data_IF_472232885938
#
_entry.id   IF_472232885938
#
_cell.length_a   1.000
_cell.length_b   1.000
_cell.length_c   1.000
_cell.angle_alpha   90.00
_cell.angle_beta   90.00
_cell.angle_gamma   90.00
#
_symmetry.space_group_name_H-M   'P 1'
#
loop_
_entity.id
_entity.type
_entity.pdbx_description
1 polymer ?
#
# COMPACT_ATOMS: atom_id res chain seq x y z
N UNK A 1 41.25 20.45 32.39
CA UNK A 1 40.62 20.60 30.97
C UNK A 1 40.67 20.04 29.64
N UNK A 2 40.01 18.59 29.64
CA UNK A 2 40.38 17.85 28.37
C UNK A 2 39.81 17.90 26.96
N UNK A 3 40.46 18.38 26.09
CA UNK A 3 40.09 18.31 24.81
C UNK A 3 39.95 17.35 24.23
N UNK A 4 38.53 16.75 24.37
CA UNK A 4 37.74 16.22 23.25
C UNK A 4 38.30 16.32 21.99
N UNK A 5 38.48 15.61 21.01
CA UNK A 5 38.87 15.59 19.46
C UNK A 5 37.89 15.87 18.81
N UNK A 6 37.71 16.66 17.91
CA UNK A 6 36.83 17.22 17.25
C UNK A 6 36.74 16.71 16.20
N UNK A 7 36.07 15.28 16.20
CA UNK A 7 36.35 14.47 15.14
C UNK A 7 34.63 14.20 14.80
N UNK A 8 33.43 15.42 14.88
CA UNK A 8 32.34 15.69 14.67
C UNK A 8 31.93 16.53 13.64
N UNK A 9 32.94 17.17 12.53
CA UNK A 9 31.98 17.95 11.64
C UNK A 9 32.54 17.91 10.21
N UNK A 10 33.70 16.85 10.17
CA UNK A 10 33.88 16.50 8.03
C UNK A 10 33.19 15.31 8.10
N UNK A 11 31.62 14.79 8.22
CA UNK A 11 31.22 14.29 6.95
C UNK A 11 31.12 15.11 5.86
N UNK A 12 32.24 15.62 5.38
CA UNK A 12 32.36 16.23 4.07
C UNK A 12 31.17 15.09 2.73
N UNK A 13 30.46 16.33 2.69
CA UNK A 13 29.53 15.46 1.13
C UNK A 13 30.20 14.83 0.55
N UNK A 14 30.38 13.28 0.34
CA UNK A 14 31.45 12.34 -0.65
C UNK A 14 30.52 12.36 -1.36
N UNK A 15 31.37 12.62 -2.64
CA UNK A 15 30.78 13.08 -4.08
C UNK A 15 30.37 11.60 -4.43
N UNK A 16 28.30 11.56 -4.42
CA UNK A 16 28.33 10.84 -4.88
C UNK A 16 28.40 9.43 -5.94
N UNK A 17 29.68 10.14 -6.46
CA UNK A 17 30.32 9.19 -7.61
C UNK A 17 31.37 8.53 -7.07
N UNK A 18 32.11 9.27 -5.67
CA UNK A 18 32.95 8.28 -5.41
C UNK A 18 32.17 7.15 -4.28
N UNK A 19 31.06 7.52 -3.74
CA UNK A 19 30.90 6.93 -2.94
C UNK A 19 29.86 4.85 -3.66
N UNK A 20 30.03 5.65 -4.53
CA UNK A 20 29.61 4.33 -5.53
C UNK A 20 30.27 3.68 -6.69
N UNK A 21 31.27 4.12 -6.52
CA UNK A 21 32.87 3.80 -6.75
C UNK A 21 33.17 3.00 -5.20
N UNK A 22 33.41 3.38 -4.56
CA UNK A 22 34.27 2.61 -3.51
C UNK A 22 32.89 1.40 -3.12
N UNK A 23 31.98 2.27 -2.63
CA UNK A 23 31.09 0.90 -2.90
C UNK A 23 30.66 -0.17 -3.20
N UNK A 24 31.20 -0.40 -4.52
CA UNK A 24 31.27 -1.37 -6.17
C UNK A 24 32.38 -2.19 -5.55
N UNK A 25 33.55 -1.45 -5.37
CA UNK A 25 34.93 -1.79 -5.21
C UNK A 25 34.77 -2.79 -3.84
N UNK A 26 34.44 -2.37 -2.59
CA UNK A 26 34.50 -2.78 -1.38
C UNK A 26 33.23 -4.29 -0.97
N UNK A 27 32.24 -3.84 -1.58
CA UNK A 27 31.01 -4.58 -1.40
C UNK A 27 30.96 -6.62 -1.56
N UNK A 28 31.96 -6.19 -3.08
CA UNK A 28 31.79 -7.89 -3.12
C UNK A 28 32.59 -8.69 -2.01
N UNK A 29 33.84 -8.40 -1.61
CA UNK A 29 34.38 -8.21 -0.83
C UNK A 29 34.42 -8.77 0.48
N UNK A 30 33.20 -7.84 0.84
CA UNK A 30 33.06 -7.35 2.13
C UNK A 30 32.19 -8.92 2.95
N UNK A 31 32.31 -8.51 4.09
CA UNK A 31 31.39 -9.62 4.87
C UNK A 31 30.29 -9.31 4.98
N UNK A 32 29.01 -10.18 5.65
CA UNK A 32 27.81 -9.66 6.33
C UNK A 32 27.61 -8.47 6.82
N UNK A 33 28.50 -8.49 7.93
CA UNK A 33 28.10 -6.75 8.64
C UNK A 33 28.69 -5.75 7.79
N UNK A 34 29.71 -5.82 7.49
CA UNK A 34 30.88 -4.90 6.12
C UNK A 34 29.59 -4.59 5.20
N UNK A 35 28.43 -5.31 4.32
CA UNK A 35 27.80 -5.03 3.62
C UNK A 35 26.44 -3.92 3.88
N UNK A 36 26.06 -4.61 5.07
CA UNK A 36 25.20 -3.79 5.35
C UNK A 36 25.37 -2.35 5.93
N UNK A 37 26.68 -1.93 6.63
CA UNK A 37 27.46 -0.88 6.54
C UNK A 37 27.27 -0.22 5.29
N UNK A 38 27.82 -0.90 4.23
CA UNK A 38 27.91 -0.09 3.14
C UNK A 38 26.82 0.16 2.26
N UNK A 39 25.99 -0.69 2.65
CA UNK A 39 24.21 -0.32 2.20
C UNK A 39 23.84 0.94 2.92
N UNK A 40 24.35 1.04 4.55
CA UNK A 40 23.61 2.22 4.75
C UNK A 40 24.66 3.33 4.89
N UNK A 41 25.70 3.80 4.87
CA UNK A 41 26.77 4.86 4.27
C UNK A 41 26.28 5.24 2.28
N UNK A 42 26.24 4.27 1.65
CA UNK A 42 25.71 4.74 0.35
C UNK A 42 24.67 4.87 0.10
N UNK A 43 23.16 4.47 1.27
CA UNK A 43 22.29 5.02 1.49
C UNK A 43 21.72 6.15 1.86
N UNK A 44 23.18 7.02 2.38
CA UNK A 44 22.73 8.75 2.49
C UNK A 44 22.84 9.13 1.50
N UNK A 45 23.20 8.90 0.26
CA UNK A 45 23.15 9.48 -0.90
C UNK A 45 21.86 9.48 -1.78
N UNK A 46 21.07 10.26 -1.38
CA UNK A 46 20.03 10.11 -1.94
C UNK A 46 19.28 10.74 -3.77
N UNK A 47 19.76 9.87 -4.03
CA UNK A 47 20.43 10.29 -6.10
C UNK A 47 20.27 9.08 -6.85
N UNK A 48 19.98 9.60 -8.01
CA UNK A 48 19.49 8.11 -9.06
C UNK A 48 20.51 7.65 -9.27
N UNK A 49 21.54 7.34 -9.37
CA UNK A 49 22.65 6.71 -9.80
C UNK A 49 23.23 5.97 -8.07
N UNK A 50 22.97 6.05 -7.08
CA UNK A 50 22.54 5.07 -6.45
C UNK A 50 21.41 4.26 -5.92
N UNK A 51 20.10 4.89 -6.37
CA UNK A 51 19.39 4.25 -6.54
C UNK A 51 19.43 2.89 -7.54
N UNK A 52 20.01 3.23 -8.46
CA UNK A 52 20.32 2.38 -9.46
C UNK A 52 21.92 0.91 -9.14
N UNK A 53 22.44 1.40 -8.32
CA UNK A 53 23.43 0.48 -7.39
C UNK A 53 22.46 -0.26 -6.33
N UNK A 54 21.58 0.29 -5.52
CA UNK A 54 21.04 -0.26 -4.29
C UNK A 54 20.03 -1.04 -4.87
N UNK A 55 19.14 -0.72 -5.64
CA UNK A 55 17.56 -1.70 -6.48
C UNK A 55 17.86 -3.22 -6.61
N UNK A 56 18.86 -3.10 -7.37
CA UNK A 56 19.38 -5.02 -7.61
C UNK A 56 19.43 -5.35 -5.82
N UNK A 57 20.39 -5.10 -5.46
CA UNK A 57 20.45 -5.51 -4.14
C UNK A 57 19.25 -6.23 -3.20
N UNK A 58 18.13 -5.64 -3.64
CA UNK A 58 16.74 -5.81 -2.67
C UNK A 58 16.01 -7.70 -3.63
N UNK A 59 17.05 -7.73 -4.52
CA UNK A 59 16.94 -9.52 -5.32
C UNK A 59 17.89 -9.90 -5.55
N UNK A 60 18.97 -9.33 -5.46
CA UNK A 60 20.10 -10.72 -5.88
C UNK A 60 21.28 -10.54 -4.23
N UNK A 61 21.25 -10.06 -3.59
CA UNK A 61 21.52 -10.24 -2.16
C UNK A 61 21.08 -10.88 -1.33
N UNK A 62 21.87 -11.67 -0.07
CA UNK A 62 21.65 -12.06 0.95
C UNK A 62 19.88 -11.76 1.60
N UNK A 63 19.11 -12.30 2.01
CA UNK A 63 18.23 -11.93 2.68
C UNK A 63 18.36 -10.51 3.99
N UNK A 64 19.53 -10.76 4.74
CA UNK A 64 19.73 -9.40 5.12
C UNK A 64 20.01 -7.70 4.70
N UNK A 65 20.88 -8.05 3.34
CA UNK A 65 21.38 -7.27 2.56
C UNK A 65 20.11 -6.70 1.59
N UNK A 66 19.14 -7.87 1.52
CA UNK A 66 18.06 -7.19 0.82
C UNK A 66 16.83 -6.29 1.83
N UNK A 67 16.95 -6.67 2.72
CA UNK A 67 16.31 -5.48 3.90
C UNK A 67 16.77 -4.69 4.19
N UNK A 68 18.21 -4.69 4.35
CA UNK A 68 18.81 -3.04 4.46
C UNK A 68 18.29 -2.27 3.18
N UNK A 69 18.65 -2.92 2.00
CA UNK A 69 18.67 -2.31 0.74
C UNK A 69 17.18 -1.54 0.79
N UNK A 70 15.88 -2.33 1.12
CA UNK A 70 14.84 -1.64 1.03
C UNK A 70 14.31 -0.51 2.25
N UNK A 71 15.42 -1.03 3.11
CA UNK A 71 14.71 0.02 3.71
C UNK A 71 15.88 1.58 3.76
N UNK A 72 16.73 1.31 3.35
CA UNK A 72 17.57 2.41 2.49
C UNK A 72 16.77 3.79 1.64
N UNK A 73 16.06 2.95 0.84
CA UNK A 73 15.43 3.09 -0.45
C UNK A 73 14.01 3.61 0.08
N UNK A 74 13.43 3.44 1.71
CA UNK A 74 12.27 3.97 1.97
C UNK A 74 12.62 5.58 2.03
N UNK A 75 13.95 5.99 2.29
CA UNK A 75 14.27 7.45 3.06
C UNK A 75 14.66 8.27 1.37
N UNK A 76 14.12 7.27 0.24
CA UNK A 76 14.82 7.85 -1.30
C UNK A 76 13.28 9.41 -1.73
N UNK A 77 12.96 9.83 -0.82
CA UNK A 77 11.33 10.75 -1.04
C UNK A 77 12.00 11.84 -2.60
N UNK A 78 11.60 12.23 -3.56
CA UNK A 78 11.36 12.62 -4.43
C UNK A 78 12.56 11.87 -5.64
N UNK A 79 13.17 11.16 -5.45
CA UNK A 79 13.60 10.23 -6.22
C UNK A 79 12.82 9.67 -7.37
N UNK A 80 13.06 10.11 -8.42
CA UNK A 80 12.25 9.66 -9.38
C UNK A 80 12.06 7.31 -9.72
N UNK A 81 10.69 7.46 -9.83
CA UNK A 81 10.87 5.70 -10.19
C UNK A 81 11.53 4.89 -8.46
N UNK A 82 11.51 5.15 -7.70
CA UNK A 82 12.18 4.51 -6.62
C UNK A 82 10.35 3.58 -6.10
N UNK A 83 9.85 4.03 -6.24
CA UNK A 83 8.59 3.38 -5.40
C UNK A 83 8.33 2.14 -6.23
N UNK A 84 8.13 2.33 -7.76
CA UNK A 84 8.73 1.31 -8.68
C UNK A 84 9.57 0.31 -8.55
N UNK A 85 10.96 0.16 -8.37
CA UNK A 85 11.76 -0.49 -7.84
C UNK A 85 11.51 -1.18 -6.94
N UNK A 86 11.24 -0.86 -5.63
CA UNK A 86 10.14 -1.48 -4.44
C UNK A 86 9.25 -2.31 -4.90
N UNK A 87 7.91 -2.02 -6.00
CA UNK A 87 7.17 -3.22 -6.13
C UNK A 87 7.97 -3.96 -6.80
N UNK A 88 8.50 -4.05 -8.12
CA UNK A 88 9.20 -4.36 -8.88
C UNK A 88 9.89 -5.64 -7.79
N UNK A 89 10.68 -5.20 -6.75
CA UNK A 89 11.54 -5.70 -5.75
C UNK A 89 10.23 -6.75 -4.79
N UNK A 90 9.26 -6.26 -4.57
CA UNK A 90 8.02 -7.30 -3.92
C UNK A 90 7.41 -8.34 -4.44
N UNK A 91 7.30 -8.20 -6.16
CA UNK A 91 6.92 -9.21 -6.82
C UNK A 91 7.79 -10.56 -7.08
N UNK A 92 9.25 -9.54 -7.12
CA UNK A 92 10.27 -10.32 -7.63
C UNK A 92 10.31 -12.40 -7.01
N UNK A 93 10.48 -13.46 -7.96
CA UNK A 93 10.78 -14.48 -7.32
C UNK A 93 11.62 -15.06 -5.90
N UNK A 94 12.30 -14.01 -5.59
CA UNK A 94 13.71 -13.96 -4.87
C UNK A 94 13.11 -13.74 -3.34
N UNK A 95 11.82 -12.67 -3.86
CA UNK A 95 11.61 -12.70 -2.55
C UNK A 95 9.99 -12.96 -2.67
N UNK A 96 9.74 -14.39 -2.68
CA UNK A 96 8.38 -15.44 -2.36
C UNK A 96 8.80 -16.32 -1.24
N UNK A 97 8.01 -16.50 -0.60
CA UNK A 97 7.59 -17.31 0.64
C UNK A 97 8.23 -17.14 2.09
N UNK A 98 8.08 -17.97 2.89
CA UNK A 98 8.45 -17.41 4.27
C UNK A 98 9.90 -17.23 4.73
N UNK A 99 10.93 -17.68 3.84
CA UNK A 99 12.43 -16.90 4.35
C UNK A 99 12.23 -15.18 4.30
N UNK A 100 11.89 -14.68 2.67
CA UNK A 100 11.68 -13.64 2.56
C UNK A 100 10.53 -12.30 3.19
N UNK A 101 9.67 -12.79 3.67
CA UNK A 101 8.60 -12.16 4.49
C UNK A 101 9.27 -10.93 5.12
N UNK A 102 9.93 -10.73 5.53
CA UNK A 102 11.08 -9.43 6.10
C UNK A 102 11.49 -8.70 5.63
N UNK A 103 11.67 -8.82 4.30
CA UNK A 103 11.86 -8.07 2.98
C UNK A 103 10.46 -7.60 2.47
N UNK A 104 9.47 -8.49 2.12
CA UNK A 104 8.69 -7.91 1.67
C UNK A 104 7.35 -6.97 2.53
N UNK A 105 7.74 -7.20 3.72
CA UNK A 105 7.34 -6.18 4.99
C UNK A 105 7.94 -5.11 4.90
N UNK A 106 9.58 -5.14 5.04
CA UNK A 106 10.32 -3.65 5.01
C UNK A 106 10.10 -3.16 3.47
N UNK A 107 9.89 -3.95 2.25
CA UNK A 107 9.34 -3.37 1.29
C UNK A 107 7.72 -1.82 1.24
N UNK A 108 7.14 -3.01 1.86
CA UNK A 108 5.97 -1.61 2.16
C UNK A 108 5.69 -0.94 2.94
N UNK A 109 6.71 -0.97 3.97
CA UNK A 109 7.20 0.15 5.03
C UNK A 109 7.72 1.11 4.46
N UNK A 110 8.89 0.76 3.63
CA UNK A 110 9.47 1.80 2.63
C UNK A 110 8.45 2.90 1.72
N UNK A 111 7.25 1.53 1.01
CA UNK A 111 6.34 2.40 0.35
C UNK A 111 5.74 3.89 1.08
N UNK A 112 5.78 3.06 2.25
CA UNK A 112 4.46 4.23 3.34
C UNK A 112 5.66 5.52 3.76
N UNK A 113 7.06 5.06 3.35
CA UNK A 113 7.66 6.66 4.32
C UNK A 113 8.09 7.13 2.56
N UNK A 114 7.89 6.73 1.79
CA UNK A 114 8.20 7.61 0.52
C UNK A 114 6.91 8.15 0.21
N UNK A 115 5.62 8.01 0.99
CA UNK A 115 4.24 8.27 0.88
C UNK A 115 3.73 8.18 -0.60
N UNK A 116 4.09 6.79 -1.47
CA UNK A 116 4.36 6.69 -2.51
C UNK A 116 2.65 6.24 -3.36
N UNK A 117 1.73 7.52 -3.40
CA UNK A 117 0.55 7.44 -3.71
C UNK A 117 0.39 6.53 -5.35
N UNK A 118 0.97 6.43 -6.14
CA UNK A 118 0.77 5.38 -6.96
C UNK A 118 0.86 4.35 -7.05
N UNK A 119 1.47 3.57 -6.03
CA UNK A 119 1.65 2.27 -5.11
C UNK A 119 0.43 2.11 -4.52
N UNK A 120 -0.47 3.14 -4.14
CA UNK A 120 -1.10 2.90 -2.69
C UNK A 120 -2.61 1.68 -3.03
N UNK A 121 -3.01 1.51 -4.69
CA UNK A 121 -3.82 0.54 -4.78
C UNK A 121 -3.23 -1.11 -4.53
N UNK A 122 -1.50 -0.95 -5.15
CA UNK A 122 -1.22 -2.11 -4.46
C UNK A 122 -1.81 -2.29 -2.91
N UNK A 123 -0.70 -1.69 -2.79
CA UNK A 123 -0.95 -1.43 -1.04
C UNK A 123 -2.23 -1.66 -0.82
N UNK A 124 -3.10 -0.82 -1.05
CA UNK A 124 -4.64 -1.29 -0.36
C UNK A 124 -4.86 -3.25 -1.05
N UNK A 125 -4.85 -3.69 -1.92
CA UNK A 125 -5.05 -4.53 -1.99
C UNK A 125 -4.25 -6.05 -1.24
N UNK A 126 -3.19 -5.44 -0.47
CA UNK A 126 -2.67 -6.31 0.20
C UNK A 126 -3.34 -6.41 1.82
N UNK A 127 -3.64 -5.10 2.20
CA UNK A 127 -4.66 -5.15 3.73
C UNK A 127 -5.65 -6.48 4.07
N UNK A 128 -6.08 -7.04 3.00
CA UNK A 128 -6.53 -8.69 3.22
C UNK A 128 -5.61 -10.02 2.63
N UNK A 129 -4.27 -9.31 3.22
CA UNK A 129 -3.53 -10.84 2.82
C UNK A 129 -3.67 -11.83 3.86
N UNK A 130 -3.48 -13.28 3.77
CA UNK A 130 -3.59 -13.74 4.64
C UNK A 130 -2.65 -13.98 5.89
N UNK A 131 -1.28 -13.18 5.12
CA UNK A 131 -0.22 -13.04 5.98
C UNK A 131 0.12 -11.95 6.90
N UNK A 132 -0.76 -12.11 8.08
CA UNK A 132 -0.69 -11.38 9.30
C UNK A 132 -0.32 -10.43 9.25
N UNK A 133 0.94 -10.37 9.18
CA UNK A 133 2.67 -9.23 8.56
C UNK A 133 2.55 -8.59 7.91
N UNK A 134 2.35 -9.56 7.16
CA UNK A 134 1.94 -8.42 5.45
C UNK A 134 0.91 -7.45 5.57
N UNK A 135 -0.49 -7.96 5.99
CA UNK A 135 -1.47 -6.93 5.94
C UNK A 135 -1.39 -6.15 6.98
N UNK A 136 -0.51 -5.74 8.28
CA UNK A 136 0.08 -5.12 8.93
C UNK A 136 0.60 -4.16 8.59
N UNK A 137 2.15 -4.40 7.67
CA UNK A 137 2.68 -3.41 7.45
C UNK A 137 1.78 -2.56 5.88
N UNK A 138 1.08 -3.38 5.30
CA UNK A 138 0.19 -2.53 3.84
C UNK A 138 -0.83 -1.97 4.82
N UNK A 139 -1.32 -2.38 5.84
CA UNK A 139 -2.37 -1.06 6.49
C UNK A 139 -1.58 -0.02 7.26
N UNK A 140 -0.17 -0.04 8.08
CA UNK A 140 0.81 0.70 8.47
C UNK A 140 1.35 1.84 7.01
N UNK A 141 1.61 1.37 5.65
CA UNK A 141 1.79 2.14 4.92
C UNK A 141 0.82 2.90 3.87
N UNK A 142 -0.59 2.25 4.17
CA UNK A 142 -1.61 3.11 3.23
C UNK A 142 -1.91 4.04 4.61
N UNK A 143 -1.76 4.12 5.98
CA UNK A 143 -1.99 5.31 6.83
C UNK A 143 -0.90 5.92 6.42
N UNK A 144 0.13 5.94 6.25
CA UNK A 144 1.17 7.10 5.45
C UNK A 144 1.06 7.60 4.30
N UNK A 145 0.50 6.94 3.35
CA UNK A 145 0.29 7.40 2.04
C UNK A 145 -1.03 8.42 2.05
N UNK A 146 -1.50 8.09 3.04
CA UNK A 146 -3.11 9.38 3.37
C UNK A 146 -3.29 9.55 1.91
N UNK A 147 -4.02 8.17 1.48
CA UNK A 147 -5.20 7.82 0.34
C UNK A 147 -5.97 8.03 0.50
N UNK A 148 -7.29 8.70 0.85
CA UNK A 148 -8.42 8.72 0.92
C UNK A 148 -9.25 7.54 0.32
N UNK A 149 -8.78 7.21 -0.54
CA UNK A 149 -9.63 6.21 -1.20
C UNK A 149 -9.30 4.56 -0.40
N UNK A 150 -7.93 4.23 0.85
CA UNK A 150 -7.86 3.29 1.55
C UNK A 150 -8.86 2.86 2.55
N UNK A 151 -9.35 4.54 2.68
CA UNK A 151 -10.56 4.67 3.86
C UNK A 151 -11.59 3.25 3.68
N UNK A 152 -12.24 3.36 2.61
CA UNK A 152 -12.58 2.34 2.08
C UNK A 152 -12.49 0.60 2.46
N UNK A 153 -11.53 0.31 2.71
CA UNK A 153 -10.93 -0.60 2.33
C UNK A 153 -10.55 -1.28 3.56
N UNK A 154 -10.15 0.19 4.46
CA UNK A 154 -9.90 -0.35 5.88
C UNK A 154 -10.98 -0.04 6.89
N UNK A 155 -12.21 0.30 6.47
CA UNK A 155 -13.35 -0.05 7.26
C UNK A 155 -14.14 -1.21 6.68
N UNK A 156 -13.88 -1.51 5.45
CA UNK A 156 -14.32 -3.00 5.25
C UNK A 156 -13.45 -4.21 5.26
N UNK A 157 -12.32 -3.78 6.14
CA UNK A 157 -11.82 -4.84 7.01
C UNK A 157 -11.85 -4.86 8.19
N UNK A 158 -12.09 -3.74 8.75
CA UNK A 158 -12.95 -4.00 10.33
C UNK A 158 -14.34 -4.86 9.98
N UNK A 159 -15.05 -4.42 9.19
CA UNK A 159 -16.86 -5.29 9.04
C UNK A 159 -16.44 -6.61 8.97
N UNK A 160 -15.01 -6.94 7.80
CA UNK A 160 -14.89 -8.89 7.76
C UNK A 160 -14.21 -9.48 8.83
N UNK A 161 -13.86 -8.40 10.22
CA UNK A 161 -13.32 -9.16 11.68
C UNK A 161 -14.48 -8.72 12.24
N UNK A 162 -15.44 -8.58 12.47
CA UNK A 162 -16.72 -8.80 13.10
C UNK A 162 -16.99 -7.31 13.93
N UNK A 163 -15.58 -6.26 14.11
CA UNK A 163 -15.15 -5.22 14.50
C UNK A 163 -16.61 -3.74 14.30
N UNK A 164 -17.15 -4.07 13.46
CA UNK A 164 -18.65 -2.81 12.77
C UNK A 164 -19.42 -3.85 12.79
N UNK A 165 -20.79 -4.06 13.24
CA UNK A 165 -22.13 -4.34 13.16
C UNK A 165 -22.68 -3.54 11.88
N UNK A 166 -23.44 -4.71 11.07
CA UNK A 166 -24.20 -4.27 9.64
C UNK A 166 -25.12 -3.70 10.29
N UNK A 167 -25.91 -3.41 11.61
CA UNK A 167 -27.08 -3.28 12.34
C UNK A 167 -26.83 -1.75 12.60
N UNK A 168 -28.00 -0.88 12.55
CA UNK A 168 -29.09 -0.64 11.65
C UNK A 168 -29.05 0.21 10.43
N UNK A 169 -29.68 -0.26 9.71
CA UNK A 169 -29.97 0.78 8.96
C UNK A 169 -30.67 2.18 9.33
N UNK A 170 -29.96 3.27 9.73
CA UNK A 170 -30.20 4.35 10.25
C UNK A 170 -31.77 4.65 10.19
N UNK A 171 -32.65 4.32 10.58
CA UNK A 171 -34.38 4.90 9.94
C UNK A 171 -34.17 6.39 9.61
N UNK A 172 -34.47 6.52 8.82
CA UNK A 172 -33.97 7.35 7.80
C UNK A 172 -34.51 8.82 8.79
N UNK A 173 -33.58 9.81 9.45
CA UNK A 173 -34.06 10.99 9.94
C UNK A 173 -33.72 11.68 8.36
N UNK A 174 -35.02 11.81 8.09
CA UNK A 174 -34.99 12.68 6.75
C UNK A 174 -35.22 14.18 7.24
N UNK A 175 -33.92 14.20 6.53
CA UNK A 175 -33.45 15.92 7.25
C UNK A 175 -34.93 16.64 7.06
N UNK A 176 -35.48 17.15 7.63
CA UNK A 176 -36.69 18.26 7.89
C UNK A 176 -36.51 19.45 7.46
N UNK A 177 -35.93 19.12 6.36
CA UNK A 177 -36.22 20.11 5.22
C UNK A 177 -36.88 21.04 4.76
N UNK A 178 -37.23 21.93 5.89
CA UNK A 178 -37.93 23.34 5.79
C UNK A 178 -36.66 24.71 5.37
N UNK A 179 -36.86 24.17 3.33
CA UNK A 179 -36.13 25.30 3.05
C UNK A 179 -37.37 25.43 1.66
N UNK A 180 -37.36 26.43 1.92
CA UNK A 180 -38.19 27.54 0.55
C UNK A 180 -38.41 27.41 -0.23
N UNK A 181 -38.80 27.50 -1.75
CA UNK A 181 -38.42 27.34 -3.21
C UNK A 181 -38.31 28.53 -3.52
N UNK A 182 -36.93 29.17 -3.89
CA UNK A 182 -36.74 30.21 -4.96
C UNK A 182 -35.73 29.84 -6.05
N UNK A 183 -36.07 29.74 -7.15
CA UNK A 183 -35.53 30.72 -8.38
C UNK A 183 -34.57 29.79 -8.79
N UNK A 184 -35.49 28.84 -10.25
CA UNK A 184 -35.75 28.57 -11.76
C UNK A 184 -33.98 29.22 -12.66
N UNK A 185 -33.64 28.47 -12.85
CA UNK A 185 -32.90 28.73 -14.23
C UNK A 185 -32.81 27.70 -15.14
N UNK A 186 -32.99 28.51 -16.74
CA UNK A 186 -33.61 27.62 -17.41
C UNK A 186 -31.93 26.41 -18.11
N UNK A 187 -32.65 25.56 -18.82
CA UNK A 187 -31.64 24.62 -19.47
C UNK A 187 -31.11 25.11 -20.49
N UNK A 188 -29.65 24.93 -20.76
CA UNK A 188 -28.38 25.12 -21.93
C UNK A 188 -29.03 23.53 -22.57
N UNK A 189 -29.19 23.80 -23.87
CA UNK A 189 -28.79 23.44 -25.22
C UNK A 189 -28.27 22.27 -25.33
N UNK A 190 -27.82 20.76 -25.43
CA UNK A 190 -27.00 20.16 -26.16
C UNK A 190 -27.32 19.78 -27.35
N UNK A 191 -25.45 20.33 -28.77
CA UNK A 191 -26.03 20.20 -29.51
C UNK A 191 -25.12 18.54 -29.95
N UNK A 192 -25.46 17.83 -31.28
CA UNK A 192 -25.51 16.29 -31.69
C UNK A 192 -23.99 17.03 -32.60
N UNK A 193 -23.00 15.58 -31.69
CA UNK A 193 -21.90 15.29 -32.34
C UNK A 193 -21.50 14.05 -32.95
N UNK A 194 -21.68 13.77 -33.85
CA UNK A 194 -21.49 12.01 -34.02
C UNK A 194 -20.24 11.98 -34.59
N UNK A 195 -19.99 10.11 -33.88
CA UNK A 195 -18.70 10.21 -34.17
C UNK A 195 -19.31 8.37 -34.53
N UNK A 196 -19.35 7.92 -35.62
CA UNK A 196 -19.25 6.77 -36.80
C UNK A 196 -19.18 5.20 -35.67
N UNK A 197 -19.74 4.67 -35.62
CA UNK A 197 -19.71 3.30 -35.54
C UNK A 197 -19.25 2.55 -36.89
N UNK A 198 -17.84 1.76 -36.57
CA UNK A 198 -16.99 0.60 -37.00
C UNK A 198 -17.84 -0.55 -37.00
N UNK A 199 -18.25 -1.03 -37.57
CA UNK A 199 -18.97 -2.66 -37.60
C UNK A 199 -17.72 -3.53 -37.84
N UNK A 200 -17.35 -3.98 -36.81
CA UNK A 200 -16.47 -5.69 -37.02
C UNK A 200 -17.08 -6.52 -36.31
N UNK A 201 -17.40 -7.39 -36.89
CA UNK A 201 -18.08 -8.38 -36.66
C UNK A 201 -17.13 -9.43 -36.66
N UNK A 202 -17.23 -10.11 -35.31
CA UNK A 202 -16.36 -11.42 -34.71
C UNK A 202 -17.48 -12.61 -34.77
N UNK A 203 -16.81 -13.70 -36.28
CA UNK A 203 -17.62 -15.02 -36.78
C UNK A 203 -17.30 -15.57 -35.56
N UNK A 204 -18.08 -16.00 -34.57
CA UNK A 204 -18.24 -17.14 -33.40
C UNK A 204 -18.72 -18.96 -34.22
N UNK A 205 -17.15 -19.21 -34.52
CA UNK A 205 -17.27 -20.93 -34.42
C UNK A 205 -18.55 -21.34 -32.97
N UNK A 206 -19.26 -21.59 -33.94
CA UNK A 206 -20.62 -22.83 -33.23
C UNK A 206 -19.65 -24.07 -32.54
N UNK A 207 -19.27 -24.27 -31.38
CA UNK A 207 -18.55 -25.46 -30.81
C UNK A 207 -19.57 -26.17 -30.00
N UNK A 208 -19.73 -26.82 -30.33
CA UNK A 208 -21.46 -27.59 -29.50
C UNK A 208 -20.51 -28.36 -28.38
N UNK A 209 -20.51 -27.48 -27.13
CA UNK A 209 -20.32 -28.48 -26.07
C UNK A 209 -21.61 -29.17 -25.16
N UNK A 210 -21.24 -30.74 -24.94
CA UNK A 210 -22.42 -31.00 -24.85
C UNK A 210 -23.27 -31.09 -23.48
N UNK A 211 -24.22 -30.48 -23.41
CA UNK A 211 -25.22 -29.71 -21.97
C UNK A 211 -25.11 -31.26 -21.23
N UNK A 212 -23.88 -31.39 -20.35
CA UNK A 212 -24.06 -32.47 -19.35
C UNK A 212 -25.01 -31.68 -18.24
N UNK A 213 -26.78 -32.08 -18.11
CA UNK A 213 -27.59 -32.01 -17.56
C UNK A 213 -27.04 -32.35 -16.17
N UNK A 214 -25.98 -32.47 -15.02
CA UNK A 214 -25.79 -32.72 -13.94
C UNK A 214 -26.24 -31.61 -12.75
N UNK A 215 -27.41 -32.53 -12.66
CA UNK A 215 -27.72 -31.20 -11.69
C UNK A 215 -27.41 -30.94 -10.43
N UNK A 216 -25.93 -30.20 -9.92
CA UNK A 216 -25.14 -30.09 -8.86
C UNK A 216 -26.14 -29.70 -7.75
N UNK A 217 -26.51 -30.44 -6.84
CA UNK A 217 -27.34 -29.93 -5.67
C UNK A 217 -26.74 -28.77 -5.12
N UNK A 218 -27.24 -27.51 -5.25
CA UNK A 218 -26.51 -26.02 -4.75
C UNK A 218 -26.25 -26.37 -3.13
N UNK A 219 -24.94 -27.13 -2.40
CA UNK A 219 -24.85 -26.63 -1.40
C UNK A 219 -25.40 -25.29 -0.84
N UNK A 220 -25.99 -25.17 0.22
CA UNK A 220 -25.80 -24.39 1.26
C UNK A 220 -24.26 -23.76 1.12
N UNK A 221 -24.44 -22.54 0.57
CA UNK A 221 -22.75 -21.37 1.40
C UNK A 221 -22.50 -21.99 2.65
N UNK A 222 -21.25 -22.76 3.12
CA UNK A 222 -20.71 -22.83 4.05
C UNK A 222 -20.54 -21.30 5.11
N UNK A 223 -20.93 -21.39 5.95
CA UNK A 223 -20.73 -20.32 6.77
C UNK A 223 -19.06 -19.67 6.84
N UNK A 224 -18.72 -18.50 6.39
CA UNK A 224 -17.39 -18.03 6.84
C UNK A 224 -16.87 -18.39 7.67
N UNK A 225 -15.63 -19.37 7.83
CA UNK A 225 -14.71 -19.38 8.49
C UNK A 225 -14.46 -18.16 9.96
N UNK A 226 -14.76 -18.20 11.12
CA UNK A 226 -14.02 -17.35 11.72
C UNK A 226 -12.93 -17.01 11.72
N UNK A 227 -12.67 -15.56 11.84
CA UNK A 227 -11.62 -14.61 11.51
C UNK A 227 -10.60 -15.36 12.82
N UNK A 228 -9.22 -15.85 12.51
CA UNK A 228 -8.51 -15.92 13.63
C UNK A 228 -8.73 -14.91 14.74
N UNK A 229 -8.70 -14.85 15.93
CA UNK A 229 -8.34 -13.91 16.94
C UNK A 229 -7.19 -13.62 16.86
N UNK A 230 -6.06 -14.02 17.17
CA UNK A 230 -4.72 -13.09 16.40
C UNK A 230 -4.58 -12.21 15.37
N UNK A 231 -5.13 -12.42 14.22
CA UNK A 231 -4.92 -11.95 13.63
C UNK A 231 -6.14 -9.94 13.71
N UNK A 232 -7.19 -10.46 14.56
CA UNK A 232 -7.78 -9.25 14.92
C UNK A 232 -7.42 -8.55 16.10
N UNK A 233 -5.97 -9.12 17.04
CA UNK A 233 -5.72 -8.66 17.87
C UNK A 233 -4.48 -7.38 17.66
N UNK A 234 -3.70 -8.30 16.49
CA UNK A 234 -2.82 -7.76 15.50
C UNK A 234 -3.14 -6.25 14.68
N UNK A 235 -4.53 -6.47 14.10
CA UNK A 235 -4.65 -5.79 12.78
C UNK A 235 -5.26 -4.93 13.19
N UNK A 236 -6.69 -4.92 14.25
CA UNK A 236 -7.51 -3.98 14.63
C UNK A 236 -6.81 -2.56 15.03
N UNK A 237 -5.63 -2.58 16.10
CA UNK A 237 -5.06 -1.07 16.44
C UNK A 237 -4.31 -0.82 15.39
N UNK A 238 -3.65 -1.14 13.99
CA UNK A 238 -2.67 -0.75 13.03
C UNK A 238 -4.12 0.03 11.95
N UNK A 239 -5.40 -0.44 12.37
CA UNK A 239 -6.27 -0.21 11.19
C UNK A 239 -6.73 1.28 12.05
N UNK A 240 -7.47 1.51 12.95
CA UNK A 240 -7.60 2.30 13.83
C UNK A 240 -6.56 3.57 13.41
N UNK A 241 -5.55 3.47 13.77
CA UNK A 241 -4.47 3.91 13.57
C UNK A 241 -4.20 4.62 12.24
N UNK A 242 -4.24 3.98 11.11
CA UNK A 242 -3.83 4.11 9.83
C UNK A 242 -5.19 5.34 9.42
N UNK A 243 -6.02 4.99 9.86
CA UNK A 243 -7.64 5.58 9.28
C UNK A 243 -7.74 6.90 10.40
N UNK A 244 -7.32 6.96 11.46
CA UNK A 244 -6.76 8.39 12.22
C UNK A 244 -5.67 9.32 11.65
N UNK A 245 -4.71 8.71 10.90
CA UNK A 245 -3.82 9.03 10.43
C UNK A 245 -4.50 9.86 8.68
N UNK A 246 -4.88 9.21 8.13
CA UNK A 246 -5.66 9.18 6.54
C UNK A 246 -7.09 10.44 6.95
N UNK A 247 -7.65 10.40 8.20
CA UNK A 247 -9.18 11.79 8.39
C UNK A 247 -8.92 12.68 9.35
N UNK A 248 -7.65 12.15 10.14
CA UNK A 248 -7.31 13.85 11.27
C UNK A 248 -8.35 13.46 12.22
N UNK A 249 -8.78 12.36 12.49
CA UNK A 249 -9.73 12.54 13.50
C UNK A 249 -9.55 11.01 14.55
N UNK A 250 -9.28 11.25 15.83
CA UNK A 250 -9.42 10.15 16.92
C UNK A 250 -10.28 9.55 17.53
N UNK A 251 -11.41 8.47 16.26
CA UNK A 251 -12.51 8.31 17.17
C UNK A 251 -11.64 6.61 17.53
N UNK A 252 -12.06 6.12 18.89
CA UNK A 252 -11.86 5.24 19.37
C UNK A 252 -12.10 3.89 19.33
N UNK A 253 -13.46 3.92 18.27
CA UNK A 253 -14.54 2.46 18.50
C UNK A 253 -14.46 2.26 16.85
N UNK A 254 -14.49 1.19 16.18
CA UNK A 254 -14.01 0.62 15.10
C UNK A 254 -15.82 1.31 14.69
N UNK A 255 -16.93 1.13 15.45
CA UNK A 255 -18.51 1.97 14.99
C UNK A 255 -18.88 3.24 14.70
N UNK A 256 -17.74 3.85 15.45
CA UNK A 256 -17.59 5.53 15.35
C UNK A 256 -17.16 5.82 13.96
N UNK A 257 -16.34 4.97 13.22
CA UNK A 257 -15.68 5.18 12.16
C UNK A 257 -16.82 4.50 10.89
N UNK A 258 -17.49 3.54 11.32
CA UNK A 258 -18.53 3.32 10.45
C UNK A 258 -19.65 4.08 10.29
N UNK A 259 -20.21 4.97 11.48
CA UNK A 259 -20.70 6.11 11.40
C UNK A 259 -20.40 7.34 10.40
N UNK A 260 -19.03 7.66 10.67
CA UNK A 260 -18.15 9.13 10.40
C UNK A 260 -18.23 8.72 8.97
N UNK A 261 -17.69 7.43 8.25
CA UNK A 261 -17.22 7.15 7.07
C UNK A 261 -18.74 7.18 6.29
N UNK A 262 -20.21 6.51 6.54
CA UNK A 262 -21.62 6.52 6.48
C UNK A 262 -21.31 7.89 6.12
N UNK A 263 -21.10 9.04 7.08
CA UNK A 263 -21.68 10.11 6.96
C UNK A 263 -21.18 11.51 5.63
N UNK A 264 -19.60 10.49 5.49
CA UNK A 264 -19.25 11.49 4.88
C UNK A 264 -18.44 10.94 3.06
N UNK A 265 -18.96 9.75 3.09
CA UNK A 265 -18.48 9.05 1.54
C UNK A 265 -19.57 9.55 0.18
N UNK A 266 -20.87 10.67 1.05
CA UNK A 266 -21.58 10.76 -0.49
C UNK A 266 -21.15 12.35 -0.71
N UNK A 267 -19.60 12.97 -0.05
CA UNK A 267 -19.71 14.56 -1.02
C UNK A 267 -18.22 14.00 -1.60
N UNK A 268 -18.03 12.67 -2.58
CA UNK A 268 -16.80 12.70 -2.95
C UNK A 268 -17.40 12.23 -4.51
#
# INVERSE_FOLDING_TARGET
MALLPAFLLVAALEDPAEAVRRFRSEYPTAGLDEKILLIHELGKHRVPPVLDVLAPLMTDGPVTARIAAARELGAFDGVPKTWRKLLDAYGHPANAGTPARGVKVTILRSLGELHATDAARFVDSLIGSPDVWIAKAAIDAAGKIRRKGSVDVLVAELRRMGEIDDEEPVASEQPSATVAPSDVRPPMSMGPADILRSDSKPTLKKTSVPLESGRTRRRDPEPPAKVPAERREVLVPAILAALESIAEKGFKTPAEWGRWWRANRRGK
#
